data_IF_644914669126
#
_entry.id   IF_644914669126
#
_cell.length_a   1.000
_cell.length_b   1.000
_cell.length_c   1.000
_cell.angle_alpha   90.00
_cell.angle_beta   90.00
_cell.angle_gamma   90.00
#
_symmetry.space_group_name_H-M   'P 1'
#
loop_
_entity.id
_entity.type
_entity.pdbx_description
1 polymer ?
#
# COMPACT_ATOMS: atom_id res chain seq x y z
N UNK A 1 11.92 -9.78 9.80
CA UNK A 1 11.06 -8.68 8.68
C UNK A 1 10.94 -10.30 7.53
N UNK A 2 9.54 -10.31 7.28
CA UNK A 2 8.49 -11.06 6.05
C UNK A 2 8.57 -10.53 4.84
N UNK A 3 8.71 -10.64 3.91
CA UNK A 3 8.12 -10.04 2.61
C UNK A 3 7.02 -11.30 1.52
N UNK A 4 5.61 -10.90 1.46
CA UNK A 4 4.94 -11.73 1.07
C UNK A 4 4.29 -11.05 -0.28
N UNK A 5 4.67 -11.37 -1.05
CA UNK A 5 4.36 -10.86 -2.67
C UNK A 5 3.43 -11.47 -2.96
N UNK A 6 2.41 -10.26 -3.92
CA UNK A 6 1.57 -10.21 -4.53
C UNK A 6 1.06 -10.18 -5.61
N UNK A 7 0.41 -10.66 -7.13
CA UNK A 7 0.86 -10.53 -8.22
C UNK A 7 -0.60 -9.88 -8.57
N UNK A 8 -0.59 -8.69 -8.91
CA UNK A 8 -2.37 -7.71 -8.72
C UNK A 8 -2.38 -7.26 -10.43
N UNK A 9 -3.78 -6.67 -10.51
CA UNK A 9 -3.89 -6.17 -11.34
C UNK A 9 -3.94 -6.39 -12.65
N UNK A 10 -4.12 -5.80 -13.62
CA UNK A 10 -3.87 -6.01 -15.33
C UNK A 10 -2.62 -6.13 -15.76
N UNK A 11 -1.71 -5.37 -14.92
CA UNK A 11 -0.55 -5.30 -15.17
C UNK A 11 0.50 -6.25 -14.51
N UNK A 12 0.08 -7.09 -14.04
CA UNK A 12 0.83 -7.82 -12.91
C UNK A 12 2.14 -7.27 -12.33
N UNK A 13 0.94 -5.93 -11.11
CA UNK A 13 2.22 -5.25 -10.37
C UNK A 13 2.49 -6.18 -9.48
N UNK A 14 3.65 -6.22 -8.95
CA UNK A 14 4.27 -6.67 -7.69
C UNK A 14 3.45 -5.70 -6.44
N UNK A 15 2.96 -6.71 -5.67
CA UNK A 15 2.15 -6.07 -4.14
C UNK A 15 2.94 -6.81 -3.43
N UNK A 16 3.45 -5.84 -2.26
CA UNK A 16 4.26 -6.65 -0.57
C UNK A 16 3.28 -5.90 0.32
N UNK A 17 3.27 -7.65 1.25
CA UNK A 17 2.70 -6.77 2.41
C UNK A 17 4.31 -7.18 3.49
N UNK A 18 4.71 -6.18 3.72
CA UNK A 18 6.48 -6.28 4.37
C UNK A 18 5.83 -6.13 5.99
N UNK A 19 6.16 -7.43 6.58
CA UNK A 19 5.61 -7.28 8.01
C UNK A 19 7.08 -7.75 8.98
N UNK A 20 6.44 -6.85 10.41
CA UNK A 20 7.89 -7.58 11.62
C UNK A 20 6.67 -8.38 12.17
N UNK A 21 7.56 -9.81 12.36
CA UNK A 21 6.78 -10.52 12.87
C UNK A 21 6.83 -10.76 14.51
N UNK A 22 7.40 -9.89 15.29
CA UNK A 22 8.11 -9.64 16.58
C UNK A 22 6.71 -8.72 16.66
N UNK A 23 6.58 -7.55 16.59
CA UNK A 23 5.62 -6.45 16.78
C UNK A 23 4.29 -6.53 16.22
N UNK A 24 3.91 -7.81 15.21
CA UNK A 24 2.82 -8.14 14.35
C UNK A 24 2.53 -6.71 13.73
N UNK A 25 3.29 -6.18 13.32
CA UNK A 25 3.14 -4.67 12.29
C UNK A 25 3.41 -4.86 10.79
N UNK A 26 2.55 -4.66 10.02
CA UNK A 26 3.15 -4.30 8.44
C UNK A 26 2.56 -3.00 7.84
N UNK A 27 3.21 -3.53 6.52
CA UNK A 27 2.65 -2.15 5.22
C UNK A 27 2.77 -3.07 3.89
N UNK A 28 1.96 -2.26 3.12
CA UNK A 28 1.68 -2.72 2.14
C UNK A 28 2.30 -1.90 0.99
N UNK A 29 3.07 -2.07 0.18
CA UNK A 29 3.90 -1.62 -0.58
C UNK A 29 2.78 -1.98 -2.32
N UNK A 30 2.40 -0.89 -2.86
CA UNK A 30 2.14 -0.91 -4.24
C UNK A 30 0.53 -1.85 -4.73
N UNK A 31 -0.34 -1.28 -3.62
CA UNK A 31 -1.88 -2.00 -3.76
C UNK A 31 -2.17 -1.69 -5.30
N UNK A 32 -1.68 -2.62 -6.47
CA UNK A 32 -1.98 -1.67 -7.71
C UNK A 32 -3.31 -3.27 -7.91
N UNK A 33 -4.31 -3.32 -6.99
CA UNK A 33 -4.93 -4.17 -7.51
C UNK A 33 -6.17 -3.48 -7.76
N UNK A 34 -7.33 -3.89 -8.74
CA UNK A 34 -8.32 -2.81 -9.25
C UNK A 34 -9.81 -3.43 -8.90
N UNK A 35 -10.10 -4.72 -8.08
CA UNK A 35 -10.71 -5.32 -7.90
C UNK A 35 -11.06 -6.18 -6.40
N UNK A 36 -12.17 -6.11 -5.61
CA UNK A 36 -12.26 -6.87 -4.54
C UNK A 36 -11.45 -7.98 -4.24
N UNK A 37 -12.04 -8.96 -5.37
CA UNK A 37 -11.53 -9.99 -4.81
C UNK A 37 -10.26 -10.25 -4.88
N UNK A 38 -9.09 -9.44 -5.46
CA UNK A 38 -7.85 -9.19 -5.46
C UNK A 38 -7.85 -8.77 -3.52
N UNK A 39 -8.18 -7.46 -3.52
CA UNK A 39 -8.06 -6.86 -2.55
C UNK A 39 -8.45 -7.75 -0.90
N UNK A 40 -9.63 -8.57 -1.30
CA UNK A 40 -9.59 -10.22 -0.16
C UNK A 40 -8.90 -10.29 0.33
N UNK A 41 -7.73 -11.19 -0.53
CA UNK A 41 -6.84 -12.06 -0.44
C UNK A 41 -6.04 -11.43 0.27
N UNK A 42 -5.24 -10.02 -0.16
CA UNK A 42 -4.31 -9.12 0.66
C UNK A 42 -4.94 -9.00 2.13
N UNK A 43 -5.91 -8.66 2.60
CA UNK A 43 -6.69 -8.65 3.47
C UNK A 43 -7.00 -9.63 4.65
N UNK A 44 -7.05 -10.99 3.97
CA UNK A 44 -7.44 -12.22 4.91
C UNK A 44 -6.15 -12.55 5.08
N UNK A 45 -5.18 -12.21 4.17
CA UNK A 45 -3.72 -12.51 4.85
C UNK A 45 -3.18 -11.66 6.06
N UNK A 46 -3.31 -10.54 6.00
CA UNK A 46 -3.35 -9.24 6.97
C UNK A 46 -3.63 -9.90 8.39
N UNK A 47 -5.12 -10.44 8.19
CA UNK A 47 -5.91 -10.47 9.01
C UNK A 47 -5.82 -12.30 9.93
N UNK A 48 -5.41 -12.86 8.82
CA UNK A 48 -5.07 -14.42 9.37
C UNK A 48 -3.96 -14.40 9.58
N UNK A 49 -3.10 -13.31 9.42
CA UNK A 49 -1.37 -13.59 10.11
C UNK A 49 -1.85 -12.37 12.06
N UNK A 50 -2.81 -12.08 11.86
CA UNK A 50 -2.85 -10.91 13.43
C UNK A 50 -1.86 -9.65 13.63
N UNK A 51 -2.24 -9.11 12.04
CA UNK A 51 -1.14 -8.23 12.02
C UNK A 51 -1.56 -6.86 11.52
N UNK A 52 -0.97 -5.45 11.99
CA UNK A 52 -1.75 -4.43 12.24
C UNK A 52 -0.97 -3.58 11.48
N UNK A 53 -2.02 -3.44 10.01
CA UNK A 53 -1.38 -2.44 9.04
C UNK A 53 -1.31 -0.72 9.42
N UNK A 54 0.06 -0.75 9.02
CA UNK A 54 0.52 0.90 9.84
C UNK A 54 0.63 2.00 8.35
N UNK A 55 0.81 1.24 7.35
CA UNK A 55 0.61 2.65 6.20
C UNK A 55 1.03 1.52 5.06
N UNK A 56 0.26 2.28 3.91
CA UNK A 56 0.84 2.16 2.70
C UNK A 56 1.61 3.27 2.06
N UNK A 57 2.49 2.11 1.25
CA UNK A 57 3.56 3.00 0.74
C UNK A 57 3.46 2.65 -0.93
N UNK A 58 3.60 3.52 -2.07
CA UNK A 58 3.46 3.38 -3.32
C UNK A 58 5.16 4.44 -3.78
N UNK A 59 5.64 3.44 -4.65
CA UNK A 59 6.51 3.46 -4.98
C UNK A 59 6.50 4.27 -6.41
N UNK A 60 5.26 4.57 -6.63
CA UNK A 60 5.02 5.45 -8.09
C UNK A 60 4.54 5.92 -7.76
N UNK A 61 3.40 6.92 -8.43
CA UNK A 61 2.29 7.13 -8.59
C UNK A 61 1.12 6.89 -9.59
N UNK A 62 1.67 5.98 -10.88
CA UNK A 62 1.29 5.18 -11.76
C UNK A 62 -0.30 4.47 -11.39
N UNK A 63 -1.35 4.74 -11.70
CA UNK A 63 -2.57 4.00 -11.26
C UNK A 63 -2.45 2.47 -11.14
N UNK A 64 -1.53 1.84 -11.73
CA UNK A 64 -1.00 -0.04 -11.71
C UNK A 64 -0.58 0.23 -10.63
N UNK A 65 -0.20 0.98 -9.91
CA UNK A 65 0.67 0.93 -8.12
C UNK A 65 -0.20 1.28 -7.47
N UNK A 66 -0.76 2.02 -7.71
CA UNK A 66 -2.15 3.04 -6.49
C UNK A 66 -3.78 2.65 -6.90
N UNK A 67 -3.76 1.61 -7.83
CA UNK A 67 -5.38 1.67 -7.90
C UNK A 67 -6.42 0.71 -6.78
N UNK A 68 -5.67 0.04 -6.06
CA UNK A 68 -6.14 -0.39 -4.72
C UNK A 68 -5.98 0.42 -3.51
N UNK A 69 -5.28 2.04 -3.47
CA UNK A 69 -5.01 2.82 -2.33
C UNK A 69 -6.68 3.22 -1.68
N UNK A 70 -7.95 3.21 -2.68
CA UNK A 70 -9.26 3.63 -1.96
C UNK A 70 -9.42 2.45 -1.36
N UNK A 71 -9.52 0.81 -2.10
CA UNK A 71 -10.47 -0.26 -0.78
C UNK A 71 -9.33 -0.55 0.36
N UNK A 72 -7.80 -0.26 0.41
CA UNK A 72 -7.16 -0.37 1.45
C UNK A 72 -7.97 0.89 2.38
N UNK A 73 -7.97 2.32 2.23
CA UNK A 73 -8.29 3.29 3.16
C UNK A 73 -9.13 3.08 3.38
N UNK A 74 -10.88 2.35 2.72
CA UNK A 74 -11.84 1.60 3.29
C UNK A 74 -12.17 0.82 4.24
N UNK A 75 -10.87 0.38 4.21
CA UNK A 75 -10.68 -1.05 5.11
C UNK A 75 -9.85 -0.85 6.43
N UNK A 76 -8.94 -0.19 6.55
CA UNK A 76 -8.30 0.47 7.07
C UNK A 76 -7.57 1.96 7.48
N UNK A 77 -7.85 2.39 8.48
CA UNK A 77 -7.38 4.05 8.40
C UNK A 77 -6.25 4.46 8.82
N UNK A 78 -5.57 4.19 7.67
CA UNK A 78 -4.36 4.09 7.41
C UNK A 78 -3.50 5.10 6.73
N UNK A 79 -2.16 6.13 6.43
CA UNK A 79 -1.66 6.70 5.90
C UNK A 79 -1.35 5.95 4.71
N UNK A 80 -1.27 7.17 3.60
CA UNK A 80 -0.49 6.10 1.79
C UNK A 80 0.95 7.70 2.21
N UNK A 81 1.76 6.69 1.54
CA UNK A 81 2.61 7.07 2.06
C UNK A 81 3.88 7.33 0.32
N UNK A 82 3.99 8.40 -0.16
CA UNK A 82 4.33 8.49 -2.00
C UNK A 82 5.49 9.74 -1.77
N UNK A 83 6.77 9.53 -2.73
CA UNK A 83 7.20 10.68 -2.54
C UNK A 83 6.08 12.27 -3.14
N UNK A 84 6.95 13.07 -2.87
CA UNK A 84 6.13 14.48 -3.46
C UNK A 84 6.13 14.46 -4.96
N UNK A 85 7.08 14.24 -5.31
CA UNK A 85 7.05 14.39 -6.82
C UNK A 85 5.89 13.54 -7.79
N UNK A 86 5.47 12.56 -6.72
CA UNK A 86 4.36 11.77 -7.46
C UNK A 86 2.82 11.89 -6.75
N UNK A 87 2.82 12.79 -5.84
CA UNK A 87 1.55 13.02 -5.04
C UNK A 87 0.47 13.51 -6.02
N UNK A 88 1.04 14.28 -6.84
CA UNK A 88 -0.44 15.12 -7.29
C UNK A 88 -0.97 13.67 -8.17
N UNK A 89 -0.45 12.52 -8.20
CA UNK A 89 -1.19 11.41 -9.59
C UNK A 89 -1.90 10.78 -8.93
N UNK A 90 -2.34 11.21 -7.13
CA UNK A 90 -3.31 10.39 -6.16
C UNK A 90 -4.83 10.89 -6.57
N UNK A 91 -4.94 12.20 -7.27
CA UNK A 91 -5.98 12.89 -7.08
C UNK A 91 -6.35 13.11 -5.59
N UNK A 92 -7.47 13.34 -4.62
CA UNK A 92 -8.01 13.44 -3.86
C UNK A 92 -7.45 12.62 -2.45
N UNK A 93 -6.79 11.70 -2.88
CA UNK A 93 -6.65 11.03 -1.74
C UNK A 93 -4.51 11.67 -1.28
N UNK A 94 -4.56 12.60 -2.71
CA UNK A 94 -3.55 13.19 -2.20
C UNK A 94 -3.22 13.94 -0.70
N UNK A 95 -4.63 14.16 -0.08
CA UNK A 95 -4.66 15.38 0.99
C UNK A 95 -4.97 14.55 2.59
N UNK A 96 -4.43 13.24 2.14
CA UNK A 96 -4.47 12.13 2.92
C UNK A 96 -3.58 11.76 3.45
N UNK A 97 -2.70 11.86 2.29
CA UNK A 97 -0.79 10.92 2.10
C UNK A 97 -0.01 11.57 3.05
N UNK A 98 0.36 11.24 4.10
CA UNK A 98 1.77 11.18 4.71
C UNK A 98 2.64 11.44 4.02
N UNK A 99 3.09 12.53 2.88
CA UNK A 99 4.33 13.11 1.99
C UNK A 99 5.42 12.82 2.85
N UNK A 100 5.93 12.10 2.16
CA UNK A 100 7.29 12.00 2.25
C UNK A 100 8.36 13.16 1.60
N UNK A 101 8.91 14.06 2.32
CA UNK A 101 9.53 14.88 1.42
C UNK A 101 10.65 14.51 0.71
N UNK A 102 11.03 14.98 0.02
CA UNK A 102 12.72 14.56 -0.35
C UNK A 102 13.33 14.42 0.82
N UNK A 103 13.28 14.30 1.61
CA UNK A 103 14.42 13.77 2.79
C UNK A 103 14.18 12.04 2.78
N UNK A 104 12.61 11.69 3.38
CA UNK A 104 12.66 10.50 3.39
C UNK A 104 12.79 9.09 2.18
N UNK A 105 12.94 10.29 1.11
CA UNK A 105 12.74 9.22 -0.43
C UNK A 105 14.21 9.96 -0.81
N UNK A 106 15.37 10.35 -0.66
CA UNK A 106 16.58 10.63 -0.48
C UNK A 106 17.76 9.35 0.61
N UNK A 107 16.77 9.27 1.18
CA UNK A 107 17.64 8.26 2.81
C UNK A 107 17.46 7.03 1.54
#
# INVERSE_FOLDING_TARGET
>A
MIAQMFTVGEFFTNCYVISCQQKKEAIIVDPGFDDRLEAEKIFKFIDENALALKFVLNTYGHPYHTCGNILVKEKFPVPILIHEYDAHMLGGLAENCLLYTSDAADE
#
